data_IF_126254362444
#
_entry.id   IF_126254362444
#
_cell.length_a   1.000
_cell.length_b   1.000
_cell.length_c   1.000
_cell.angle_alpha   90.00
_cell.angle_beta   90.00
_cell.angle_gamma   90.00
#
_symmetry.space_group_name_H-M   'P 1'
#
loop_
_entity.id
_entity.type
_entity.pdbx_description
1 polymer ?
#
# COMPACT_ATOMS: atom_id res chain seq x y z
N UNK A 1 -6.25 -12.94 -5.31
CA UNK A 1 -4.89 -12.35 -5.18
C UNK A 1 -5.09 -11.29 -5.68
N UNK A 2 -4.49 -10.29 -4.69
CA UNK A 2 -4.28 -8.38 -4.96
C UNK A 2 -3.77 -8.48 -6.25
N UNK A 3 -4.00 -6.91 -7.09
CA UNK A 3 -3.60 -7.07 -8.42
C UNK A 3 -3.19 -5.61 -8.47
N UNK A 4 -1.90 -5.36 -7.37
CA UNK A 4 -0.71 -4.98 -6.71
C UNK A 4 -0.38 -3.54 -8.29
N UNK A 5 -0.09 -4.79 -9.27
CA UNK A 5 0.24 -4.21 -10.06
C UNK A 5 -0.77 -3.56 -11.07
N UNK A 6 -1.92 -3.52 -10.77
CA UNK A 6 -3.07 -2.67 -11.63
C UNK A 6 -4.40 -2.19 -10.97
N UNK A 7 -4.11 -2.57 -9.68
CA UNK A 7 -4.85 -2.29 -8.33
C UNK A 7 -5.71 -0.94 -8.81
N UNK A 8 -7.11 -0.34 -8.62
CA UNK A 8 -7.47 0.62 -8.19
C UNK A 8 -7.13 1.98 -7.86
N UNK A 9 -7.55 3.22 -7.92
CA UNK A 9 -6.94 4.19 -7.34
C UNK A 9 -7.24 5.22 -7.64
N UNK A 10 -7.66 6.09 -6.66
CA UNK A 10 -8.45 7.25 -6.98
C UNK A 10 -7.35 8.82 -6.64
N UNK A 11 -7.33 9.54 -7.67
CA UNK A 11 -6.39 10.60 -7.28
C UNK A 11 -6.99 11.78 -5.91
N UNK A 12 -5.31 11.65 -5.35
CA UNK A 12 -5.58 12.72 -4.10
C UNK A 12 -4.51 13.97 -4.46
N UNK A 13 -3.53 13.89 -5.06
CA UNK A 13 -3.08 15.13 -5.52
C UNK A 13 -2.09 14.80 -6.82
N UNK A 14 -2.89 15.11 -7.72
CA UNK A 14 -2.79 14.91 -9.39
C UNK A 14 -1.33 15.59 -9.77
N UNK A 15 -1.35 16.51 -9.51
CA UNK A 15 -0.06 16.76 -9.54
C UNK A 15 1.47 16.86 -8.49
N UNK A 16 1.07 15.81 -8.39
CA UNK A 16 2.65 15.50 -6.96
C UNK A 16 3.04 13.59 -7.42
N UNK A 17 1.78 13.04 -8.46
CA UNK A 17 0.99 11.78 -8.56
C UNK A 17 0.97 10.85 -7.55
N UNK A 18 0.19 11.64 -6.77
CA UNK A 18 -0.36 10.85 -5.57
C UNK A 18 -1.52 10.45 -5.23
N UNK A 19 -1.72 9.00 -4.94
CA UNK A 19 -3.14 8.62 -5.18
C UNK A 19 -3.31 7.84 -3.82
N UNK A 20 -4.88 7.53 -3.58
CA UNK A 20 -5.35 6.49 -3.01
C UNK A 20 -5.11 5.33 -3.53
N UNK A 21 -5.10 3.89 -2.80
CA UNK A 21 -5.00 2.75 -3.12
C UNK A 21 -6.49 2.38 -2.55
N UNK A 22 -7.65 2.43 -3.02
CA UNK A 22 -9.07 1.73 -2.29
C UNK A 22 -8.96 0.96 -2.42
N UNK A 23 -8.40 -0.47 -2.76
CA UNK A 23 -8.65 -2.33 -3.19
C UNK A 23 -7.91 -2.44 -1.27
N UNK A 24 -8.20 -3.42 -0.85
CA UNK A 24 -7.72 -3.79 0.49
C UNK A 24 -6.18 -4.48 0.12
N UNK A 25 -5.41 -4.37 1.13
CA UNK A 25 -5.42 -3.77 2.19
C UNK A 25 -5.38 -1.84 1.73
N UNK A 26 -6.10 -0.97 2.07
CA UNK A 26 -5.60 0.56 1.69
C UNK A 26 -4.63 1.25 1.59
N UNK A 27 -4.28 1.92 0.99
CA UNK A 27 -2.32 2.22 0.93
C UNK A 27 -2.63 3.51 0.20
N UNK A 28 -0.93 4.32 0.13
CA UNK A 28 -1.08 5.47 -0.81
C UNK A 28 -0.08 4.59 -2.00
N UNK A 29 -0.40 5.59 -2.88
CA UNK A 29 0.24 5.17 -4.25
C UNK A 29 1.04 6.25 -4.78
N UNK A 30 2.36 6.43 -5.13
CA UNK A 30 2.72 6.76 -6.20
C UNK A 30 3.12 6.18 -7.66
N UNK A 31 3.08 7.25 -8.83
CA UNK A 31 3.09 6.58 -9.96
C UNK A 31 4.26 7.47 -10.88
N UNK A 32 4.95 6.87 -11.94
CA UNK A 32 6.42 7.13 -12.62
C UNK A 32 6.12 6.65 -13.70
N UNK A 33 6.44 6.82 -15.35
CA UNK A 33 6.75 5.78 -16.53
C UNK A 33 8.55 6.45 -16.67
N UNK A 34 9.02 7.01 -15.71
CA UNK A 34 10.69 7.88 -15.94
C UNK A 34 10.87 8.63 -15.82
N UNK A 35 9.83 9.40 -16.38
CA UNK A 35 9.41 11.03 -16.28
C UNK A 35 9.29 11.93 -14.69
N UNK A 36 9.80 12.94 -14.77
CA UNK A 36 10.19 13.60 -13.25
C UNK A 36 10.36 12.56 -11.77
N UNK A 37 11.17 11.63 -12.21
CA UNK A 37 11.63 10.51 -11.00
C UNK A 37 11.99 11.23 -9.65
N UNK A 38 12.43 12.14 -9.89
CA UNK A 38 13.72 12.81 -8.82
C UNK A 38 12.71 13.75 -8.04
N UNK A 39 11.68 14.52 -8.81
CA UNK A 39 10.46 14.60 -7.96
C UNK A 39 9.27 13.81 -7.24
N UNK A 40 9.10 12.58 -7.76
CA UNK A 40 8.49 11.49 -7.19
C UNK A 40 9.34 11.47 -6.17
N UNK A 41 10.45 11.15 -6.24
CA UNK A 41 11.42 10.44 -4.84
C UNK A 41 11.43 11.51 -3.90
N UNK A 42 11.37 12.80 -4.23
CA UNK A 42 11.35 13.85 -3.22
C UNK A 42 10.09 13.92 -2.67
N UNK A 43 9.03 13.66 -2.97
CA UNK A 43 7.38 13.72 -2.69
C UNK A 43 7.42 11.93 -1.38
N UNK A 44 7.75 11.25 -1.84
CA UNK A 44 7.81 9.81 -1.31
C UNK A 44 8.74 10.30 0.14
N UNK A 45 9.93 10.73 0.06
CA UNK A 45 10.86 10.88 1.22
C UNK A 45 9.70 12.14 1.94
N UNK A 46 8.91 13.00 1.20
CA UNK A 46 8.44 13.98 2.17
C UNK A 46 7.10 13.26 3.15
N UNK A 47 6.35 12.05 2.11
CA UNK A 47 5.46 11.12 3.02
C UNK A 47 6.23 10.52 4.19
N UNK A 48 7.37 9.56 4.04
CA UNK A 48 7.83 8.32 4.57
C UNK A 48 8.23 9.43 5.86
N UNK A 49 9.12 10.82 5.58
CA UNK A 49 9.78 11.51 7.24
C UNK A 49 8.43 11.84 7.93
N UNK A 50 7.04 12.36 7.05
CA UNK A 50 5.92 13.10 7.96
C UNK A 50 5.76 11.38 8.89
N UNK A 51 5.24 10.60 8.14
CA UNK A 51 5.04 9.04 8.87
C UNK A 51 5.83 8.49 9.55
N UNK A 52 7.24 8.95 9.71
CA UNK A 52 8.47 8.90 11.03
C UNK A 52 8.35 9.45 11.64
N UNK A 53 8.32 10.75 11.84
CA UNK A 53 7.72 12.27 12.41
C UNK A 53 6.92 12.01 13.48
N UNK A 54 5.72 11.23 12.60
CA UNK A 54 4.25 11.03 13.75
C UNK A 54 4.28 9.46 14.20
N UNK A 55 5.76 9.30 14.42
CA UNK A 55 6.08 7.61 14.95
C UNK A 55 4.98 6.10 14.49
N UNK A 56 4.44 6.40 13.07
CA UNK A 56 3.44 5.67 12.02
C UNK A 56 4.74 4.59 11.73
N UNK A 57 4.75 3.68 11.86
CA UNK A 57 5.09 2.43 11.19
C UNK A 57 4.46 2.46 9.68
N UNK A 58 5.63 1.86 8.54
CA UNK A 58 5.09 1.80 7.51
C UNK A 58 5.83 0.53 6.53
N UNK A 59 5.37 0.39 5.30
CA UNK A 59 5.49 -0.37 4.20
C UNK A 59 5.49 0.34 3.14
N UNK A 60 6.86 0.35 2.45
CA UNK A 60 7.29 0.29 1.03
C UNK A 60 7.34 -0.69 -0.07
N UNK A 61 6.34 -0.47 -0.89
CA UNK A 61 6.41 -1.47 -1.97
C UNK A 61 6.71 -0.93 -3.16
N UNK A 62 7.71 -1.48 -4.49
CA UNK A 62 7.83 -0.97 -5.56
C UNK A 62 7.76 -2.02 -6.54
N UNK A 63 7.03 -1.82 -7.90
CA UNK A 63 6.60 -2.77 -8.52
C UNK A 63 6.67 -2.02 -9.92
N UNK A 64 6.90 -3.10 -10.97
CA UNK A 64 6.35 -2.28 -12.33
C UNK A 64 5.08 -2.62 -12.51
N UNK A 65 4.27 -1.56 -12.77
CA UNK A 65 2.67 -1.53 -12.96
C UNK A 65 2.12 -0.93 -14.31
N UNK A 66 0.88 -0.58 -14.42
CA UNK A 66 0.32 0.20 -15.03
C UNK A 66 -0.27 1.84 -14.75
N UNK A 67 -0.07 2.96 -15.50
CA UNK A 67 -0.88 4.13 -15.07
C UNK A 67 -2.31 3.83 -13.68
N UNK A 68 -2.23 4.70 -12.75
CA UNK A 68 -3.62 5.00 -11.79
C UNK A 68 -4.54 5.42 -12.96
N UNK A 69 -5.77 4.84 -12.72
CA UNK A 69 -7.05 4.66 -13.70
C UNK A 69 -7.33 4.33 -15.27
N UNK A 70 -5.88 4.01 -15.88
CA UNK A 70 -5.57 3.26 -16.89
C UNK A 70 -7.18 1.35 -17.06
N UNK A 71 -8.08 1.98 -17.90
CA UNK A 71 -8.99 0.95 -17.72
C UNK A 71 -8.55 -0.53 -17.88
N UNK A 72 -8.84 -1.73 -17.87
CA UNK A 72 -8.46 -2.88 -18.30
C UNK A 72 -8.59 -3.27 -19.70
N UNK A 73 -7.65 -2.49 -20.55
CA UNK A 73 -8.04 -2.43 -22.02
C UNK A 73 -6.29 -3.57 -22.13
N UNK A 74 -6.11 -4.93 -22.97
CA UNK A 74 -5.84 -5.98 -22.66
C UNK A 74 -4.06 -6.52 -23.30
N UNK A 75 -3.52 -5.07 -22.95
CA UNK A 75 -1.93 -5.07 -23.21
C UNK A 75 -1.63 -5.74 -21.46
N UNK A 76 -0.46 -6.30 -21.95
CA UNK A 76 0.04 -7.03 -20.79
C UNK A 76 1.95 -5.76 -20.76
N UNK A 77 1.96 -4.78 -21.25
CA UNK A 77 2.89 -4.09 -20.71
C UNK A 77 2.29 -3.22 -19.56
N UNK A 78 3.82 -3.06 -18.69
CA UNK A 78 3.60 -2.55 -17.34
C UNK A 78 4.63 -1.20 -17.94
N UNK A 79 4.61 -0.30 -17.70
CA UNK A 79 5.77 0.91 -18.75
C UNK A 79 5.81 1.73 -17.59
N UNK A 80 5.54 1.94 -16.40
CA UNK A 80 5.38 2.50 -15.30
C UNK A 80 5.82 1.79 -14.20
N UNK A 81 6.55 2.51 -12.98
CA UNK A 81 6.45 2.02 -11.07
C UNK A 81 5.80 2.96 -10.77
N UNK A 82 4.97 1.94 -9.82
CA UNK A 82 4.05 2.05 -9.04
C UNK A 82 5.20 1.89 -7.44
N UNK A 83 4.99 3.01 -6.53
CA UNK A 83 5.40 2.76 -5.07
C UNK A 83 4.46 3.15 -4.29
N UNK A 84 3.86 2.34 -3.81
CA UNK A 84 2.88 1.51 -2.41
C UNK A 84 3.53 2.05 -0.95
N UNK A 85 2.69 2.57 -0.59
CA UNK A 85 2.74 2.76 0.70
C UNK A 85 1.70 2.48 1.70
N UNK A 86 1.96 1.60 2.48
CA UNK A 86 0.99 1.07 3.61
C UNK A 86 1.46 1.49 5.22
N UNK A 87 0.80 2.54 5.52
CA UNK A 87 0.71 2.81 7.25
C UNK A 87 -0.05 1.70 7.73
N UNK A 88 0.37 1.65 8.83
CA UNK A 88 0.38 0.46 9.60
C UNK A 88 0.58 0.93 11.12
N UNK A 89 -0.50 -0.07 11.96
CA UNK A 89 0.12 -0.04 13.64
C UNK A 89 1.51 -0.89 13.66
N UNK A 90 2.33 0.24 14.59
CA UNK A 90 3.68 -0.47 15.02
C UNK A 90 3.06 -1.81 16.13
N UNK A 91 3.80 -2.79 15.37
CA UNK A 91 3.66 -4.42 16.85
C UNK A 91 4.78 -4.64 17.23
N UNK A 92 5.03 -4.83 18.51
CA UNK A 92 5.89 -4.79 19.35
C UNK A 92 5.55 -6.34 20.48
N UNK A 93 7.00 -7.10 20.30
CA UNK A 93 6.24 -8.36 21.04
C UNK A 93 6.23 -9.38 19.99
N UNK A 94 5.92 -10.56 20.87
CA UNK A 94 6.06 -11.94 20.21
C UNK A 94 4.72 -11.84 19.30
N UNK A 95 4.80 -12.38 18.01
CA UNK A 95 3.78 -11.99 16.55
C UNK A 95 2.67 -13.32 17.50
N UNK A 96 1.22 -12.55 16.64
CA UNK A 96 0.18 -13.64 17.16
C UNK A 96 0.07 -14.51 16.63
N UNK A 97 -0.32 -15.69 17.44
CA UNK A 97 -0.18 -17.15 16.23
C UNK A 97 -1.83 -17.19 15.27
N UNK A 98 -1.04 -16.15 14.11
CA UNK A 98 -1.96 -16.54 13.17
C UNK A 98 -1.43 -17.32 11.76
N UNK A 99 -2.11 -17.42 11.09
CA UNK A 99 -1.84 -18.18 10.06
C UNK A 99 -0.80 -17.72 9.13
N UNK A 100 0.05 -16.47 9.04
CA UNK A 100 1.00 -15.99 8.51
C UNK A 100 1.17 -14.13 9.28
N UNK A 101 2.66 -13.90 8.68
CA UNK A 101 3.08 -13.36 10.01
C UNK A 101 3.04 -11.84 8.52
N UNK A 102 1.91 -10.87 9.04
CA UNK A 102 1.54 -9.67 8.64
C UNK A 102 2.82 -8.71 8.06
N UNK A 103 3.97 -8.34 7.21
CA UNK A 103 4.87 -7.79 7.11
C UNK A 103 4.77 -6.91 5.76
N UNK A 104 5.60 -6.86 4.88
CA UNK A 104 5.51 -6.33 3.45
C UNK A 104 4.87 -7.58 2.79
N UNK A 105 5.31 -8.44 2.65
CA UNK A 105 4.83 -9.16 1.18
C UNK A 105 3.28 -9.96 1.39
N UNK A 106 2.77 -10.02 2.70
CA UNK A 106 1.84 -10.03 3.10
C UNK A 106 0.48 -8.87 2.42
N UNK A 107 1.05 -7.97 2.58
CA UNK A 107 0.03 -7.06 2.24
C UNK A 107 0.18 -6.49 0.52
N UNK A 108 0.87 -7.16 -0.34
CA UNK A 108 1.01 -7.47 -1.64
C UNK A 108 0.42 -8.81 -2.04
N UNK A 109 -0.20 -9.21 -0.64
CA UNK A 109 -1.13 -10.38 -1.73
C UNK A 109 0.29 -12.20 -1.39
N UNK A 110 1.56 -12.19 -0.97
CA UNK A 110 2.16 -13.64 -0.98
C UNK A 110 1.90 -13.94 0.54
N UNK A 111 0.67 -14.93 0.96
CA UNK A 111 0.79 -15.39 2.38
C UNK A 111 1.94 -16.81 2.30
N UNK A 112 2.74 -16.65 3.25
CA UNK A 112 3.37 -17.82 3.34
C UNK A 112 3.24 -18.29 4.76
N UNK A 113 2.29 -19.19 4.61
CA UNK A 113 1.29 -20.12 6.13
C UNK A 113 2.26 -20.91 6.18
N UNK A 114 2.01 -21.03 7.72
CA UNK A 114 3.09 -22.03 8.98
C UNK A 114 2.77 -23.08 8.50
N UNK A 115 1.39 -23.38 8.64
CA UNK A 115 0.91 -25.01 8.18
C UNK A 115 0.26 -25.31 6.95
N UNK A 116 0.03 -26.54 6.51
CA UNK A 116 -1.24 -27.08 5.41
C UNK A 116 -2.18 -26.93 6.17
N UNK A 117 -2.71 -27.10 6.87
CA UNK A 117 -4.30 -26.93 7.83
C UNK A 117 -4.46 -25.59 6.74
N UNK A 118 -4.03 -24.65 8.01
CA UNK A 118 -4.33 -22.93 7.16
C UNK A 118 -4.07 -22.87 5.53
N UNK A 119 -2.86 -23.46 4.96
CA UNK A 119 -3.22 -22.87 3.87
C UNK A 119 -4.03 -23.81 2.85
N UNK A 120 -4.60 -25.32 3.69
CA UNK A 120 -5.50 -26.02 2.86
C UNK A 120 -7.38 -25.13 2.85
N UNK A 121 -7.48 -24.53 3.99
CA UNK A 121 -8.52 -23.99 4.33
C UNK A 121 -8.81 -22.56 4.30
N UNK A 122 -8.37 -21.66 4.56
CA UNK A 122 -8.14 -20.31 5.07
C UNK A 122 -9.20 -19.77 3.64
N UNK A 123 -9.91 -18.67 4.15
CA UNK A 123 -10.92 -18.41 3.37
C UNK A 123 -10.32 -16.52 2.88
N UNK A 124 -10.23 -16.12 1.56
CA UNK A 124 -9.99 -14.34 1.96
C UNK A 124 -10.34 -13.50 2.34
N UNK A 125 -12.04 -14.04 3.31
CA UNK A 125 -12.52 -13.03 3.89
C UNK A 125 -11.46 -13.14 5.47
N UNK A 126 -11.15 -14.38 5.62
CA UNK A 126 -9.98 -14.38 7.11
C UNK A 126 -8.59 -13.79 6.65
N UNK A 127 -8.36 -14.04 5.63
CA UNK A 127 -6.83 -13.44 5.08
C UNK A 127 -7.15 -11.42 5.21
N UNK A 128 -8.17 -11.50 5.01
CA UNK A 128 -8.97 -10.07 4.71
C UNK A 128 -8.42 -9.74 6.35
N UNK A 129 -9.27 -10.37 7.08
CA UNK A 129 -9.26 -10.27 8.34
C UNK A 129 -7.88 -10.32 9.59
N UNK A 130 -7.20 -11.19 8.98
CA UNK A 130 -5.65 -11.08 9.45
C UNK A 130 -5.02 -9.89 9.17
N UNK A 131 -4.77 -9.50 8.02
CA UNK A 131 -4.26 -8.24 7.28
C UNK A 131 -4.61 -6.66 8.22
N UNK A 132 -6.24 -7.32 8.29
CA UNK A 132 -6.97 -5.59 9.17
C UNK A 132 -6.41 -5.44 10.20
N UNK A 133 -6.36 -6.29 10.99
CA UNK A 133 -5.65 -5.94 12.44
C UNK A 133 -4.16 -5.42 12.62
N UNK A 134 -3.28 -5.46 11.61
CA UNK A 134 -1.95 -4.98 11.31
C UNK A 134 -2.44 -3.08 10.77
N UNK A 135 -3.38 -3.04 9.85
CA UNK A 135 -3.54 -1.71 9.42
C UNK A 135 -3.71 -0.36 10.07
N UNK A 136 -3.99 0.95 9.68
CA UNK A 136 -4.73 2.08 10.37
C UNK A 136 -6.03 1.70 10.68
N UNK A 137 -6.81 2.27 11.77
CA UNK A 137 -7.88 2.39 11.65
C UNK A 137 -8.71 3.36 10.87
N UNK A 138 -10.31 2.89 10.14
CA UNK A 138 -10.33 4.15 8.99
C UNK A 138 -10.08 5.16 9.41
N UNK A 139 -10.19 6.11 10.48
CA UNK A 139 -10.87 7.22 11.42
C UNK A 139 -9.01 7.75 10.99
N UNK A 140 -8.25 7.08 11.71
CA UNK A 140 -6.85 7.17 11.74
C UNK A 140 -6.14 7.56 10.16
N UNK A 141 -6.91 6.77 9.34
CA UNK A 141 -6.38 6.31 8.11
C UNK A 141 -6.59 7.55 7.21
N UNK A 142 -7.92 7.84 7.22
CA UNK A 142 -8.65 9.12 6.42
C UNK A 142 -7.83 10.53 7.00
N UNK A 143 -7.64 10.77 8.45
CA UNK A 143 -7.18 11.72 8.89
C UNK A 143 -5.32 12.04 8.45
N UNK A 144 -4.88 10.84 8.58
CA UNK A 144 -3.70 10.83 7.73
C UNK A 144 -3.75 11.00 6.31
N UNK A 145 -4.72 11.01 5.55
CA UNK A 145 -5.01 10.72 4.00
C UNK A 145 -4.85 12.51 3.96
N UNK A 146 -5.88 13.16 4.51
CA UNK A 146 -5.86 14.65 5.08
C UNK A 146 -4.51 15.38 4.64
N UNK A 147 -3.68 14.99 5.60
CA UNK A 147 -2.84 15.30 6.26
C UNK A 147 -1.24 15.55 5.39
N UNK A 148 -1.35 14.58 4.79
CA UNK A 148 -0.60 14.06 3.31
C UNK A 148 -0.79 15.21 2.18
N UNK A 149 -1.90 15.03 1.90
CA UNK A 149 -2.43 15.78 0.90
C UNK A 149 -2.34 17.28 1.74
N UNK A 150 -2.32 17.74 2.54
CA UNK A 150 -1.47 19.22 2.76
C UNK A 150 -0.75 19.48 2.47
N UNK A 151 0.48 17.98 3.00
CA UNK A 151 2.07 18.75 3.10
C UNK A 151 2.11 18.58 1.45
N UNK A 152 1.40 18.05 0.38
CA UNK A 152 2.27 17.63 -1.08
C UNK A 152 1.43 18.80 -1.30
N UNK A 153 0.60 19.68 -0.78
CA UNK A 153 0.28 21.12 -1.88
C UNK A 153 1.41 22.25 -1.24
N UNK A 154 2.33 21.93 -0.27
CA UNK A 154 3.66 22.62 -0.01
C UNK A 154 4.66 22.68 -0.77
#
# INVERSE_FOLDING_TARGET
MLRIESARTEPLCPGQAFHLLSDTPAGFLFYTEGECLGALIHNICKVTDCLVEKNIAHNLFVTRGRPPGSSLHSGTSRPGIRVIIWPRLSCFGAKEETAFNVALCELAGHLPFKNRQDFDTITEAEVTEIVQKYLLPEKEFSMLQSQLMHLLHE
#
